data_IF_020098427179
#
_entry.id   IF_020098427179
#
_cell.length_a   1.000
_cell.length_b   1.000
_cell.length_c   1.000
_cell.angle_alpha   90.00
_cell.angle_beta   90.00
_cell.angle_gamma   90.00
#
_symmetry.space_group_name_H-M   'P 1'
#
loop_
_entity.id
_entity.type
_entity.pdbx_description
1 polymer ?
#
# COMPACT_ATOMS: atom_id res chain seq x y z
N UNK A 1 -20.58 7.95 -3.76
CA UNK A 1 -19.59 7.51 -3.91
C UNK A 1 -19.57 7.04 -5.30
N UNK A 2 -19.51 7.38 -6.70
CA UNK A 2 -19.60 7.30 -7.74
C UNK A 2 -18.84 5.86 -8.26
N UNK A 3 -19.50 4.81 -8.64
CA UNK A 3 -18.56 3.42 -8.89
C UNK A 3 -17.20 3.61 -10.18
N UNK A 4 -17.47 4.67 -10.26
CA UNK A 4 -17.13 5.43 -11.54
C UNK A 4 -15.40 5.69 -11.04
N UNK A 5 -15.44 6.17 -9.83
CA UNK A 5 -14.48 7.00 -9.08
C UNK A 5 -13.47 5.35 -8.46
N UNK A 6 -14.12 4.58 -7.95
CA UNK A 6 -13.55 3.25 -8.01
C UNK A 6 -12.87 2.68 -9.14
N UNK A 7 -12.98 2.76 -10.43
CA UNK A 7 -12.21 2.24 -11.42
C UNK A 7 -11.13 2.90 -11.83
N UNK A 8 -11.22 4.01 -11.54
CA UNK A 8 -10.09 5.00 -12.29
C UNK A 8 -9.11 4.85 -10.75
N UNK A 9 -9.59 5.16 -10.18
CA UNK A 9 -8.39 4.65 -9.06
C UNK A 9 -7.26 3.67 -9.35
N UNK A 10 -8.02 2.57 -10.09
CA UNK A 10 -6.92 1.27 -10.31
C UNK A 10 -6.54 1.38 -11.51
N UNK A 11 -6.42 2.58 -12.38
CA UNK A 11 -5.92 2.84 -13.77
C UNK A 11 -4.66 3.94 -13.38
N UNK A 12 -4.45 4.54 -12.06
CA UNK A 12 -3.87 6.04 -11.86
C UNK A 12 -2.73 5.35 -11.04
N UNK A 13 -3.10 4.60 -10.01
CA UNK A 13 -1.94 3.59 -9.24
C UNK A 13 -1.03 3.25 -10.08
N UNK A 14 -1.18 2.55 -11.36
CA UNK A 14 -0.26 2.41 -12.31
C UNK A 14 0.52 3.61 -13.00
N UNK A 15 0.30 5.00 -12.92
CA UNK A 15 1.10 6.09 -13.21
C UNK A 15 2.14 6.67 -12.12
N UNK A 16 2.01 5.64 -10.59
CA UNK A 16 2.77 6.31 -9.39
C UNK A 16 4.34 5.65 -10.04
N UNK A 17 4.41 4.63 -10.93
CA UNK A 17 5.92 4.00 -11.06
C UNK A 17 7.21 4.49 -11.70
N UNK A 18 6.76 5.83 -12.35
CA UNK A 18 7.16 6.32 -13.70
C UNK A 18 8.22 7.88 -13.25
N UNK A 19 8.62 8.08 -12.30
CA UNK A 19 9.05 9.09 -11.41
C UNK A 19 10.21 9.34 -10.74
N UNK A 20 11.04 8.22 -10.90
CA UNK A 20 12.32 8.01 -10.46
C UNK A 20 13.62 7.45 -11.65
N UNK A 21 14.17 8.78 -11.93
CA UNK A 21 15.84 8.06 -12.26
C UNK A 21 16.13 8.66 -13.86
N UNK A 22 17.69 9.36 -14.07
CA UNK A 22 17.83 9.61 -15.16
C UNK A 22 19.52 9.04 -14.79
N UNK A 23 20.15 9.00 -15.83
CA UNK A 23 21.28 8.33 -16.43
C UNK A 23 21.71 7.42 -17.60
N UNK A 24 22.66 7.59 -18.41
CA UNK A 24 22.96 7.54 -19.86
C UNK A 24 23.44 6.05 -20.38
N UNK A 25 22.95 6.00 -21.59
CA UNK A 25 23.15 5.21 -23.17
C UNK A 25 24.15 4.22 -22.60
N UNK A 26 23.65 2.88 -23.19
CA UNK A 26 24.26 1.79 -24.27
C UNK A 26 23.67 1.44 -25.12
N UNK A 27 23.75 1.11 -26.44
CA UNK A 27 22.72 0.68 -27.18
C UNK A 27 23.74 -0.49 -27.58
N UNK A 28 23.41 -1.74 -27.98
CA UNK A 28 23.18 -2.39 -28.86
C UNK A 28 21.56 -3.05 -30.05
N UNK A 29 21.58 -2.72 -30.79
CA UNK A 29 20.21 -3.32 -31.95
C UNK A 29 19.96 -4.52 -31.74
N UNK A 30 18.49 -4.93 -32.56
CA UNK A 30 17.92 -5.90 -33.18
C UNK A 30 16.78 -6.57 -33.23
N UNK A 31 15.80 -6.33 -33.25
CA UNK A 31 15.19 -7.24 -34.25
C UNK A 31 13.62 -7.04 -34.70
N UNK A 32 12.94 -7.36 -35.81
CA UNK A 32 11.43 -6.80 -35.81
C UNK A 32 10.55 -7.50 -35.64
N UNK A 33 9.16 -7.12 -35.31
CA UNK A 33 7.93 -7.72 -35.80
C UNK A 33 6.67 -7.16 -35.74
N UNK A 34 5.89 -7.04 -37.10
CA UNK A 34 5.02 -5.90 -37.21
C UNK A 34 3.48 -5.74 -36.51
N UNK A 35 2.79 -4.75 -36.94
CA UNK A 35 1.87 -4.01 -35.94
C UNK A 35 0.16 -4.52 -35.25
N UNK A 36 0.27 -4.87 -34.68
CA UNK A 36 -1.61 -4.77 -34.18
C UNK A 36 -2.06 -3.47 -33.58
N UNK A 37 -3.05 -3.24 -34.81
CA UNK A 37 -3.70 -1.58 -34.06
C UNK A 37 -4.54 -1.90 -33.25
N UNK A 38 -4.15 -0.63 -31.98
CA UNK A 38 -5.56 -0.24 -31.38
C UNK A 38 -5.74 0.79 -31.11
N UNK A 39 -6.92 0.96 -30.93
CA UNK A 39 -7.77 2.81 -31.02
C UNK A 39 -6.93 3.37 -30.08
N UNK A 40 -6.47 4.63 -30.10
CA UNK A 40 -6.26 5.58 -29.46
C UNK A 40 -7.38 6.11 -28.07
N UNK A 41 -7.16 6.16 -27.24
CA UNK A 41 -7.81 6.82 -25.98
C UNK A 41 -6.62 8.40 -25.70
N UNK A 42 -7.52 9.32 -25.88
CA UNK A 42 -6.04 10.48 -26.03
C UNK A 42 -6.19 10.66 -24.26
N UNK A 43 -5.03 10.66 -23.45
CA UNK A 43 -4.72 10.64 -22.35
C UNK A 43 -4.90 12.55 -21.93
N UNK A 44 -5.15 13.13 -21.02
CA UNK A 44 -5.53 14.62 -21.26
C UNK A 44 -3.97 15.21 -21.11
N UNK A 45 -4.26 16.18 -21.43
CA UNK A 45 -3.03 16.95 -22.14
C UNK A 45 -1.83 17.42 -21.12
N UNK A 46 -1.86 17.27 -20.29
CA UNK A 46 -1.28 17.60 -18.16
C UNK A 46 -0.81 16.64 -17.84
N UNK A 47 -1.46 15.33 -17.68
CA UNK A 47 -0.55 14.20 -17.19
C UNK A 47 0.66 14.11 -17.38
N UNK A 48 1.94 13.92 -16.70
CA UNK A 48 3.53 13.70 -16.83
C UNK A 48 3.46 12.31 -17.54
N UNK A 49 3.50 12.25 -19.00
CA UNK A 49 3.81 11.14 -19.47
C UNK A 49 5.04 9.92 -18.49
N UNK A 50 4.57 9.27 -18.24
CA UNK A 50 5.58 8.67 -18.33
C UNK A 50 6.15 7.42 -19.04
N UNK A 51 7.76 7.83 -18.59
CA UNK A 51 8.53 7.10 -19.54
C UNK A 51 8.57 5.93 -19.29
N UNK A 52 8.26 5.00 -20.20
CA UNK A 52 7.93 3.31 -20.34
C UNK A 52 9.00 3.03 -19.85
N UNK A 53 9.97 3.04 -18.95
CA UNK A 53 11.51 2.93 -19.22
C UNK A 53 12.09 2.23 -17.64
N UNK A 54 11.06 2.52 -16.63
CA UNK A 54 11.79 2.22 -15.31
C UNK A 54 11.25 0.77 -14.48
N UNK A 55 12.47 0.59 -14.28
CA UNK A 55 12.58 -0.73 -13.82
C UNK A 55 11.88 -0.94 -12.06
N UNK A 56 11.37 -1.51 -11.64
CA UNK A 56 10.28 -1.99 -10.46
C UNK A 56 11.85 -1.74 -9.48
N UNK A 57 11.18 -0.54 -8.59
CA UNK A 57 13.04 -0.41 -7.65
C UNK A 57 12.25 -1.74 -6.07
N UNK A 58 13.44 -2.46 -6.50
CA UNK A 58 13.49 -3.66 -5.55
C UNK A 58 14.17 -2.82 -4.15
N UNK A 59 14.41 -3.21 -3.23
CA UNK A 59 14.73 -2.39 -1.78
C UNK A 59 15.84 -3.85 -1.52
N UNK A 60 15.45 -4.79 -1.45
CA UNK A 60 16.17 -6.20 -0.36
C UNK A 60 17.47 -6.34 -0.44
N UNK A 61 17.37 -5.92 -2.11
CA UNK A 61 19.13 -6.62 -2.35
C UNK A 61 20.02 -5.60 -1.97
N UNK A 62 19.74 -4.07 -1.75
CA UNK A 62 20.46 -2.97 -1.29
C UNK A 62 20.50 -3.19 -0.01
N UNK A 63 18.86 -4.27 0.90
CA UNK A 63 19.34 -3.82 2.38
C UNK A 63 20.23 -4.87 2.84
N UNK A 64 19.94 -5.94 2.34
CA UNK A 64 20.82 -6.94 1.87
C UNK A 64 22.28 -6.54 1.69
N UNK A 65 23.14 -5.95 0.74
CA UNK A 65 24.30 -5.23 0.92
C UNK A 65 24.61 -4.20 2.16
N UNK A 66 23.31 -4.03 2.86
CA UNK A 66 23.86 -2.68 3.78
C UNK A 66 24.26 -1.20 2.98
N UNK A 67 23.60 -1.02 2.12
CA UNK A 67 23.64 -0.02 0.82
C UNK A 67 22.16 1.23 1.50
N UNK A 68 21.93 1.13 2.49
CA UNK A 68 20.60 1.89 3.04
C UNK A 68 20.86 3.29 2.70
N UNK A 69 21.57 4.18 2.62
CA UNK A 69 22.07 5.25 1.63
C UNK A 69 21.30 5.85 0.34
N UNK A 70 22.06 4.69 -0.27
CA UNK A 70 21.27 4.66 -1.88
C UNK A 70 19.92 3.96 -1.66
N UNK A 71 19.48 3.15 -0.94
CA UNK A 71 18.36 2.38 -1.10
C UNK A 71 17.18 3.58 -0.54
N UNK A 72 17.72 4.73 0.68
CA UNK A 72 16.55 5.76 1.08
C UNK A 72 16.83 6.61 0.03
N UNK A 73 17.79 7.09 -0.91
CA UNK A 73 17.85 7.71 -1.87
C UNK A 73 17.04 7.54 -2.70
N UNK A 74 17.26 6.45 -3.78
CA UNK A 74 16.30 6.00 -4.94
C UNK A 74 14.89 5.45 -4.22
N UNK A 75 14.22 4.96 -3.39
CA UNK A 75 13.07 5.55 -2.48
C UNK A 75 12.46 6.44 -2.94
N UNK A 76 12.91 7.64 -3.10
CA UNK A 76 12.69 8.89 -2.33
C UNK A 76 11.66 9.13 -3.12
N UNK A 77 10.23 9.69 -2.45
CA UNK A 77 9.09 10.37 -3.09
C UNK A 77 8.59 11.50 -3.13
N UNK A 78 8.85 12.38 -4.35
CA UNK A 78 8.41 14.08 -4.39
C UNK A 78 7.78 14.87 -4.85
N UNK A 79 6.35 13.47 -5.23
CA UNK A 79 5.48 13.99 -5.90
C UNK A 79 4.43 14.90 -5.03
N UNK A 80 4.20 14.53 -3.61
CA UNK A 80 3.79 15.40 -2.55
C UNK A 80 3.94 16.58 -2.18
N UNK A 81 4.91 16.93 -2.42
CA UNK A 81 5.75 18.38 -2.79
C UNK A 81 4.82 19.51 -2.82
N UNK A 82 4.23 19.39 -4.42
CA UNK A 82 3.51 19.93 -5.42
C UNK A 82 2.47 20.48 -5.31
N UNK A 83 1.64 19.25 -4.03
CA UNK A 83 0.33 19.63 -3.13
C UNK A 83 0.45 20.28 -1.91
N UNK A 84 1.58 20.90 -1.98
CA UNK A 84 2.30 21.64 -0.35
C UNK A 84 2.30 20.15 0.57
N UNK A 85 2.32 19.27 0.91
CA UNK A 85 2.44 18.49 1.78
C UNK A 85 4.12 17.82 1.88
N UNK A 86 4.41 18.78 2.90
CA UNK A 86 5.85 18.70 3.00
C UNK A 86 6.78 17.87 3.99
N UNK A 87 6.25 16.38 3.18
CA UNK A 87 6.64 15.35 4.39
C UNK A 87 7.90 14.74 3.29
N UNK A 88 8.73 13.86 4.28
CA UNK A 88 9.38 12.70 3.38
C UNK A 88 8.44 11.93 2.66
N UNK A 89 8.31 11.04 2.08
CA UNK A 89 8.33 9.86 1.77
C UNK A 89 8.76 8.96 0.45
N UNK A 90 8.71 7.77 0.40
CA UNK A 90 9.18 6.85 0.31
C UNK A 90 8.52 5.24 -0.56
N UNK A 91 9.06 5.27 -1.70
CA UNK A 91 8.32 3.95 -2.26
C UNK A 91 8.92 2.84 -2.60
N UNK A 92 8.79 1.45 -2.76
CA UNK A 92 9.86 0.59 -3.46
C UNK A 92 8.84 -1.03 -3.18
N UNK A 93 9.97 -1.72 -3.75
CA UNK A 93 9.21 -3.27 -3.39
C UNK A 93 10.34 -4.00 -2.35
N UNK A 94 9.62 -4.71 -1.37
CA UNK A 94 10.76 -5.42 -0.63
C UNK A 94 10.00 -6.77 -0.68
N UNK A 95 11.39 -7.41 -1.22
CA UNK A 95 10.90 -9.63 -1.41
C UNK A 95 10.89 -10.00 0.00
N UNK A 96 9.72 -10.36 0.54
CA UNK A 96 9.12 -11.07 1.19
C UNK A 96 9.83 -12.73 1.64
N UNK A 97 9.80 -13.30 0.35
CA UNK A 97 9.81 -14.55 0.22
C UNK A 97 10.68 -14.73 -1.17
N UNK A 98 12.01 -14.95 -1.38
CA UNK A 98 12.82 -15.40 -2.49
C UNK A 98 12.65 -16.90 -2.98
N UNK A 99 11.92 -17.29 -2.58
CA UNK A 99 11.77 -18.69 -3.29
C UNK A 99 10.68 -18.61 -4.21
N UNK A 100 9.37 -17.97 -3.16
CA UNK A 100 8.43 -17.60 -4.81
C UNK A 100 8.47 -16.49 -5.62
N UNK A 101 9.57 -15.12 -5.30
CA UNK A 101 9.71 -13.94 -5.54
C UNK A 101 8.82 -13.42 -4.86
N UNK A 102 8.00 -13.18 -3.64
CA UNK A 102 7.05 -12.37 -3.14
C UNK A 102 7.83 -11.25 -3.33
N UNK A 103 6.63 -9.98 -3.71
CA UNK A 103 7.32 -8.85 -3.74
C UNK A 103 5.82 -7.61 -2.98
N UNK A 104 6.36 -7.08 -1.68
CA UNK A 104 5.21 -6.18 -1.17
C UNK A 104 5.69 -4.70 -1.71
N UNK A 105 4.70 -4.24 -2.08
CA UNK A 105 4.95 -2.92 -2.78
C UNK A 105 4.59 -1.91 -1.06
N UNK A 106 4.90 -0.67 -0.82
CA UNK A 106 5.21 0.38 0.25
C UNK A 106 4.75 1.39 -0.74
N UNK A 107 4.34 2.71 0.83
CA UNK A 107 4.69 3.53 0.18
C UNK A 107 4.00 4.33 1.39
N UNK A 108 5.78 4.63 2.09
CA UNK A 108 5.71 5.64 3.20
C UNK A 108 5.44 7.14 3.09
N UNK A 109 5.24 7.77 3.77
CA UNK A 109 4.84 8.98 4.21
C UNK A 109 4.74 9.56 5.68
N UNK A 110 5.91 10.17 5.70
CA UNK A 110 6.35 10.72 7.26
C UNK A 110 5.44 11.53 7.92
N UNK A 111 5.27 11.87 9.41
CA UNK A 111 4.21 12.53 9.88
C UNK A 111 4.81 14.00 9.76
N UNK A 112 3.82 14.71 9.20
CA UNK A 112 3.94 16.36 8.70
C UNK A 112 4.36 16.88 10.46
N UNK A 113 3.70 16.72 11.30
CA UNK A 113 4.11 17.36 12.85
C UNK A 113 5.19 16.09 13.53
N UNK A 114 6.36 16.83 14.03
CA UNK A 114 7.06 15.96 14.56
C UNK A 114 7.62 14.88 14.03
N UNK A 115 7.97 14.23 12.55
CA UNK A 115 8.39 13.09 11.84
C UNK A 115 9.26 12.62 13.01
N UNK A 116 10.15 12.70 13.64
CA UNK A 116 11.39 12.07 14.54
C UNK A 116 10.62 11.28 15.64
N UNK A 117 9.66 11.30 15.93
CA UNK A 117 8.62 11.38 16.82
C UNK A 117 7.34 10.67 17.54
N UNK A 118 6.98 11.08 16.07
CA UNK A 118 5.40 11.02 15.51
C UNK A 118 5.15 9.06 15.78
N UNK A 119 4.02 8.78 16.08
CA UNK A 119 3.83 7.20 16.11
C UNK A 119 4.20 6.74 14.28
N UNK A 120 4.53 5.16 14.46
CA UNK A 120 4.28 4.90 12.69
C UNK A 120 3.25 4.06 12.89
N UNK A 121 2.59 3.75 12.05
CA UNK A 121 1.29 2.70 11.29
C UNK A 121 1.38 2.59 10.19
N UNK A 122 1.19 1.42 10.18
CA UNK A 122 0.98 0.34 8.95
C UNK A 122 -0.43 0.47 8.43
N UNK A 123 -1.03 0.83 7.46
CA UNK A 123 -2.22 0.80 7.29
C UNK A 123 -2.13 -0.12 5.78
N UNK A 124 -3.72 -1.01 5.69
CA UNK A 124 -3.58 -2.52 4.73
C UNK A 124 -5.09 -1.99 3.95
N UNK A 125 -5.31 -2.54 3.09
CA UNK A 125 -6.60 -2.36 2.59
C UNK A 125 -7.20 -4.13 2.50
N UNK A 126 -8.98 -3.86 2.36
CA UNK A 126 -9.39 -5.15 2.34
C UNK A 126 -10.01 -5.77 1.13
N UNK A 127 -11.02 -6.03 0.97
CA UNK A 127 -11.45 -7.14 -0.12
C UNK A 127 -11.70 -8.31 -0.13
N UNK A 128 -10.48 -9.07 -0.01
CA UNK A 128 -9.19 -8.99 0.15
C UNK A 128 -8.39 -8.52 -1.36
N UNK A 129 -7.38 -7.90 -1.21
CA UNK A 129 -6.30 -7.71 -2.39
C UNK A 129 -6.97 -6.06 -2.85
N UNK A 130 -7.09 -4.96 -2.13
CA UNK A 130 -7.08 -3.85 -2.60
C UNK A 130 -5.81 -3.17 -2.17
N UNK A 131 -5.60 -2.40 -3.72
CA UNK A 131 -4.60 -1.57 -3.20
C UNK A 131 -4.63 -0.84 -1.86
N UNK A 132 -3.27 -0.36 -1.10
CA UNK A 132 -3.64 0.36 0.14
C UNK A 132 -3.42 1.90 -0.39
N UNK A 133 -3.64 2.06 -1.79
CA UNK A 133 -3.58 3.56 -2.30
C UNK A 133 -4.57 4.44 -2.53
N UNK A 134 -5.80 3.10 -2.17
CA UNK A 134 -6.48 3.31 -1.99
C UNK A 134 -7.12 4.42 -0.87
N UNK A 135 -6.73 3.53 0.17
CA UNK A 135 -6.99 4.58 1.44
C UNK A 135 -6.20 6.02 1.85
N UNK A 136 -4.67 5.44 0.99
CA UNK A 136 -4.67 7.31 0.70
C UNK A 136 -5.27 8.32 -0.11
N UNK A 137 -5.49 7.85 -1.38
CA UNK A 137 -6.51 8.49 -1.77
C UNK A 137 -7.90 8.94 -1.49
N UNK A 138 -8.18 7.92 -1.13
CA UNK A 138 -9.84 8.61 -0.76
C UNK A 138 -10.24 8.45 0.57
N UNK A 139 -9.64 7.98 1.33
CA UNK A 139 -9.83 7.69 2.69
C UNK A 139 -9.01 9.02 3.93
N UNK A 140 -7.81 8.32 4.42
CA UNK A 140 -7.18 9.24 5.46
C UNK A 140 -5.45 9.36 5.08
N UNK A 141 -5.46 9.27 4.02
CA UNK A 141 -3.98 9.63 3.35
C UNK A 141 -4.11 11.10 2.97
N UNK A 142 -2.95 11.73 3.08
CA UNK A 142 -2.61 12.84 2.70
C UNK A 142 -2.89 13.72 1.28
N UNK A 143 -3.53 12.79 0.35
CA UNK A 143 -4.12 13.68 -0.62
C UNK A 143 -5.97 13.24 -0.85
N UNK A 144 -6.14 14.25 -1.65
CA UNK A 144 -7.39 13.53 -2.13
C UNK A 144 -7.62 13.63 -3.47
N UNK A 145 -8.16 13.18 -4.24
CA UNK A 145 -8.97 12.63 -5.39
C UNK A 145 -10.12 12.92 -6.06
N UNK A 146 -10.43 13.93 -6.78
CA UNK A 146 -11.85 14.12 -7.09
C UNK A 146 -12.37 13.49 -8.34
N UNK A 147 -13.38 13.67 -9.00
CA UNK A 147 -13.92 13.33 -10.04
C UNK A 147 -13.53 13.39 -10.96
N UNK A 148 -12.52 14.69 -10.89
CA UNK A 148 -12.11 15.54 -12.26
C UNK A 148 -10.64 15.37 -12.56
N UNK A 149 -10.64 14.08 -11.60
CA UNK A 149 -9.19 13.62 -11.94
C UNK A 149 -8.20 14.57 -11.23
N UNK A 150 -8.30 15.47 -10.40
CA UNK A 150 -7.71 16.13 -9.74
C UNK A 150 -7.23 15.61 -8.61
N UNK A 151 -5.67 15.87 -8.06
CA UNK A 151 -5.20 15.60 -6.71
C UNK A 151 -4.80 17.13 -5.97
N UNK A 152 -5.56 16.96 -4.93
CA UNK A 152 -5.44 18.51 -3.72
C UNK A 152 -4.86 17.54 -2.84
N UNK A 153 -4.65 18.44 -1.68
CA UNK A 153 -4.26 18.09 0.02
C UNK A 153 -5.22 17.99 0.41
N UNK A 154 -5.43 16.89 1.25
CA UNK A 154 -6.63 17.20 1.86
C UNK A 154 -6.18 17.62 3.28
N UNK A 155 -7.60 18.10 4.28
CA UNK A 155 -7.19 18.93 5.24
C UNK A 155 -6.96 18.05 6.44
N UNK A 156 -8.12 17.17 6.76
CA UNK A 156 -7.67 15.72 7.67
C UNK A 156 -7.66 14.75 6.91
N UNK A 157 -6.33 14.46 7.78
CA UNK A 157 -5.31 12.97 7.41
C UNK A 157 -4.85 12.92 8.49
N UNK A 158 -4.77 11.35 8.87
CA UNK A 158 -3.98 11.00 10.22
C UNK A 158 -2.60 10.77 9.62
N UNK A 159 -2.34 11.17 8.60
CA UNK A 159 -0.40 11.33 8.01
C UNK A 159 0.11 12.75 8.64
N UNK A 160 -1.04 13.86 8.78
CA UNK A 160 0.00 15.10 9.56
C UNK A 160 0.22 14.92 10.70
N UNK A 161 -0.10 13.25 11.87
CA UNK A 161 1.40 13.64 13.20
C UNK A 161 1.15 12.18 13.43
N UNK A 162 1.08 11.06 12.15
CA UNK A 162 1.47 9.89 12.30
C UNK A 162 2.30 9.35 11.11
N UNK A 163 3.69 8.85 10.91
CA UNK A 163 4.35 8.22 9.97
C UNK A 163 3.44 6.88 9.35
N UNK A 164 2.76 7.17 7.97
CA UNK A 164 1.87 5.97 7.50
C UNK A 164 2.91 5.35 6.51
N UNK A 165 2.75 4.02 7.20
CA UNK A 165 2.96 3.12 5.53
C UNK A 165 1.51 2.36 5.25
N UNK A 166 1.23 3.17 3.92
CA UNK A 166 0.56 2.30 2.86
C UNK A 166 1.35 1.25 2.16
N UNK A 167 0.75 -0.22 2.76
CA UNK A 167 1.11 -1.44 2.35
C UNK A 167 -0.37 -2.26 1.34
N UNK A 168 0.55 -2.48 0.30
CA UNK A 168 -0.21 -3.20 -0.78
C UNK A 168 -0.52 -4.56 -0.34
N UNK A 169 -0.96 -5.14 0.82
CA UNK A 169 -0.90 -6.91 1.63
C UNK A 169 -2.54 -7.25 1.17
N UNK A 170 -2.40 -8.30 0.89
CA UNK A 170 -2.08 -9.62 0.61
C UNK A 170 -0.79 -9.28 -0.59
N UNK A 171 0.28 -10.38 -1.05
CA UNK A 171 1.30 -10.14 -2.35
C UNK A 171 0.25 -10.75 -3.19
N UNK A 172 -0.09 -9.99 -4.09
CA UNK A 172 -1.20 -10.02 -5.31
C UNK A 172 -2.23 -8.74 -4.94
N UNK A 173 -2.12 -7.96 -4.28
CA UNK A 173 -3.05 -6.74 -3.82
C UNK A 173 -2.25 -5.87 -4.32
N UNK A 174 -2.90 -4.77 -5.52
CA UNK A 174 -2.61 -3.85 -5.79
C UNK A 174 -0.96 -3.46 -6.52
N UNK A 175 0.03 -3.55 -6.48
CA UNK A 175 1.03 -2.94 -7.05
C UNK A 175 2.20 -4.77 -6.68
N UNK A 176 1.48 -4.97 -5.69
CA UNK A 176 2.65 -6.12 -4.66
C UNK A 176 2.34 -7.50 -5.19
N UNK A 177 3.21 -8.12 -5.98
CA UNK A 177 3.15 -9.54 -7.02
C UNK A 177 4.12 -10.79 -6.50
N UNK A 178 3.94 -11.70 -6.90
CA UNK A 178 5.12 -12.91 -6.92
C UNK A 178 5.29 -13.59 -8.77
N UNK A 179 6.58 -13.96 -8.84
CA UNK A 179 6.97 -14.50 -9.80
C UNK A 179 6.27 -16.30 -10.13
N UNK A 180 5.74 -16.54 -8.88
CA UNK A 180 5.35 -18.06 -8.71
C UNK A 180 4.04 -17.87 -8.06
N UNK A 181 3.12 -18.86 -8.92
CA UNK A 181 1.39 -19.00 -8.50
C UNK A 181 1.60 -19.41 -7.15
N UNK A 182 2.43 -19.97 -6.57
CA UNK A 182 2.34 -20.89 -5.32
C UNK A 182 2.71 -19.80 -4.38
N UNK A 183 3.20 -18.70 -4.63
CA UNK A 183 3.48 -17.85 -3.89
C UNK A 183 2.42 -16.79 -3.61
N UNK A 184 1.00 -17.12 -3.83
CA UNK A 184 -0.19 -15.91 -3.69
C UNK A 184 -0.57 -17.04 -2.02
N UNK A 185 -0.83 -16.06 -0.70
CA UNK A 185 -1.30 -16.64 0.35
C UNK A 185 -2.88 -17.57 0.04
N UNK A 186 -2.95 -18.55 0.70
CA UNK A 186 -4.16 -19.19 1.33
C UNK A 186 -5.21 -18.86 2.11
N UNK A 187 -4.26 -18.51 3.39
CA UNK A 187 -4.81 -18.45 4.97
C UNK A 187 -3.96 -17.00 5.21
N UNK A 188 -4.83 -16.72 6.66
CA UNK A 188 -4.61 -15.31 7.19
C UNK A 188 -2.68 -15.44 7.94
N UNK A 189 -2.15 -16.99 8.59
CA UNK A 189 -0.87 -16.78 8.71
C UNK A 189 -0.01 -16.54 7.38
N UNK A 190 -0.07 -16.58 6.69
CA UNK A 190 0.52 -17.09 5.50
C UNK A 190 0.80 -15.41 5.06
N UNK A 191 -0.08 -14.21 5.39
CA UNK A 191 -0.44 -12.85 5.10
C UNK A 191 0.41 -12.39 6.10
N UNK A 192 0.19 -12.61 7.16
CA UNK A 192 0.82 -12.46 8.36
C UNK A 192 2.57 -12.80 8.96
N UNK A 193 3.02 -13.68 7.98
CA UNK A 193 4.73 -14.02 7.61
C UNK A 193 4.88 -12.82 6.75
N UNK A 194 4.25 -13.01 5.60
CA UNK A 194 4.77 -11.64 4.72
C UNK A 194 4.72 -10.22 5.62
N UNK A 195 3.73 -9.79 6.24
CA UNK A 195 3.93 -8.41 6.76
C UNK A 195 4.96 -8.42 7.78
N UNK A 196 5.28 -9.57 8.55
CA UNK A 196 6.28 -9.52 9.47
C UNK A 196 7.61 -9.28 9.15
N UNK A 197 7.90 -10.43 7.88
CA UNK A 197 9.39 -9.98 7.19
C UNK A 197 9.68 -8.83 6.26
N UNK A 198 7.92 -8.47 5.12
CA UNK A 198 8.36 -6.86 5.09
C UNK A 198 8.76 -5.90 6.58
N UNK A 199 8.17 -5.67 7.46
CA UNK A 199 8.86 -5.24 8.58
C UNK A 199 9.78 -5.25 9.37
N UNK A 200 10.45 -6.40 9.13
CA UNK A 200 11.55 -6.67 9.34
C UNK A 200 12.76 -5.52 8.82
N UNK A 201 12.52 -5.98 7.29
CA UNK A 201 13.61 -5.30 5.98
C UNK A 201 13.28 -3.76 6.58
N UNK A 202 12.14 -3.44 6.38
CA UNK A 202 11.60 -1.84 6.46
C UNK A 202 12.53 -1.45 7.45
N UNK A 203 12.02 -1.95 8.81
CA UNK A 203 12.77 -1.47 10.01
C UNK A 203 14.38 -1.54 10.08
N UNK A 204 14.83 -2.36 9.25
CA UNK A 204 16.54 -2.62 8.90
C UNK A 204 17.17 -0.95 7.91
N UNK A 205 16.29 -0.80 6.91
CA UNK A 205 16.28 0.15 5.89
C UNK A 205 15.94 1.90 6.81
N UNK A 206 14.84 1.60 7.42
CA UNK A 206 14.08 2.98 7.91
C UNK A 206 14.71 2.64 9.80
N UNK A 207 15.95 2.70 10.05
CA UNK A 207 16.26 2.34 11.17
C UNK A 207 15.47 3.58 12.42
N UNK A 208 15.25 4.09 12.30
CA UNK A 208 14.72 5.53 12.88
C UNK A 208 13.69 5.32 13.66
N UNK A 209 12.72 4.09 13.08
CA UNK A 209 11.62 3.63 13.44
C UNK A 209 11.12 2.94 14.38
N UNK A 210 12.97 2.59 14.63
CA UNK A 210 12.94 1.59 15.31
C UNK A 210 12.74 1.55 16.89
N UNK A 211 11.83 0.45 17.83
CA UNK A 211 11.21 0.95 19.25
C UNK A 211 10.14 2.16 19.40
N UNK A 212 9.54 2.57 18.02
CA UNK A 212 8.70 3.59 18.13
C UNK A 212 7.55 3.12 17.97
N UNK A 213 6.50 3.88 18.89
CA UNK A 213 4.60 3.46 18.73
C UNK A 213 4.20 3.45 17.99
N UNK A 214 3.79 1.90 17.55
CA UNK A 214 3.02 1.26 16.01
C UNK A 214 1.96 1.16 16.15
N UNK A 215 1.20 1.80 15.62
CA UNK A 215 -0.17 0.82 15.18
C UNK A 215 -0.17 0.26 14.11
N UNK A 216 -1.26 -0.49 13.52
CA UNK A 216 -1.72 -1.11 12.30
C UNK A 216 -3.53 -1.08 12.09
N UNK A 217 -3.61 -0.69 11.29
CA UNK A 217 -5.10 0.03 10.71
C UNK A 217 -5.34 -0.91 9.67
N UNK A 218 -6.11 -1.17 9.29
CA UNK A 218 -7.07 -1.75 8.20
C UNK A 218 -8.34 -1.91 7.91
N UNK A 219 -9.32 -1.66 7.00
CA UNK A 219 -10.37 -1.29 6.06
C UNK A 219 -10.93 -3.22 5.91
N UNK A 220 -12.55 -3.66 6.14
CA UNK A 220 -13.28 -4.48 6.06
C UNK A 220 -11.97 -6.37 6.15
N UNK A 221 -11.87 -6.49 5.44
CA UNK A 221 -11.06 -7.49 5.54
C UNK A 221 -9.78 -7.69 6.02
N UNK A 222 -8.86 -5.95 5.90
CA UNK A 222 -8.01 -6.49 6.52
C UNK A 222 -7.72 -5.93 7.53
N UNK A 223 -9.26 -5.41 8.44
CA UNK A 223 -8.88 -5.31 10.36
C UNK A 223 -8.90 -6.63 10.26
N UNK A 224 -8.62 -7.96 9.90
CA UNK A 224 -7.93 -9.74 10.15
C UNK A 224 -6.66 -9.05 10.25
N UNK A 225 -6.47 -8.84 9.45
CA UNK A 225 -4.61 -9.15 9.35
C UNK A 225 -4.17 -7.58 10.72
N UNK A 226 -4.78 -6.51 10.65
CA UNK A 226 -4.41 -5.95 12.15
C UNK A 226 -4.28 -6.71 13.40
N UNK A 227 -5.41 -7.74 13.35
CA UNK A 227 -5.51 -7.86 14.93
C UNK A 227 -4.79 -9.49 15.08
N UNK A 228 -4.31 -10.15 13.85
CA UNK A 228 -3.81 -11.13 12.74
C UNK A 228 -1.93 -10.66 13.28
N UNK A 229 -1.80 -9.37 12.75
CA UNK A 229 -0.14 -9.00 13.07
C UNK A 229 0.15 -8.71 15.09
N UNK A 230 -1.04 -8.29 15.52
CA UNK A 230 -1.08 -7.37 16.67
C UNK A 230 -1.01 -8.76 17.76
N UNK A 231 -1.89 -9.63 17.57
CA UNK A 231 -1.78 -10.81 17.91
C UNK A 231 -0.49 -11.58 18.00
N UNK A 232 0.24 -11.34 16.85
CA UNK A 232 1.88 -11.80 16.72
C UNK A 232 2.57 -10.97 17.78
N UNK A 233 2.73 -9.88 17.49
CA UNK A 233 3.53 -8.91 18.06
C UNK A 233 3.76 -9.02 19.57
N UNK A 234 2.28 -9.25 20.33
CA UNK A 234 2.38 -9.61 21.61
C UNK A 234 2.64 -11.32 22.18
N UNK A 235 2.59 -12.09 21.16
CA UNK A 235 2.62 -13.64 21.32
C UNK A 235 4.47 -13.63 21.44
N UNK A 236 5.18 -12.69 20.51
CA UNK A 236 6.80 -12.11 20.27
C UNK A 236 7.44 -11.33 20.11
N UNK A 237 7.13 -10.45 21.26
CA UNK A 237 7.54 -9.21 21.49
C UNK A 237 9.19 -8.98 20.96
N UNK A 238 9.76 -9.52 21.10
CA UNK A 238 11.30 -9.39 20.38
C UNK A 238 11.55 -9.73 19.09
N UNK A 239 10.16 -10.39 18.77
CA UNK A 239 11.00 -10.29 16.74
C UNK A 239 10.91 -9.26 16.27
N UNK A 240 10.06 -8.14 16.38
CA UNK A 240 9.84 -6.98 15.70
C UNK A 240 9.93 -5.60 16.68
N UNK A 241 11.20 -4.90 16.19
CA UNK A 241 11.59 -3.81 17.40
C UNK A 241 10.49 -2.49 17.03
N UNK A 242 9.74 -2.58 17.45
CA UNK A 242 8.14 -1.55 17.55
C UNK A 242 7.75 -1.68 18.65
N UNK A 243 7.30 -0.87 19.42
CA UNK A 243 5.74 -1.09 20.30
C UNK A 243 4.46 -0.97 19.89
N UNK A 244 3.57 -2.13 19.98
CA UNK A 244 2.54 -1.82 19.41
C UNK A 244 1.77 -1.29 20.82
N UNK A 245 0.96 -0.46 20.02
CA UNK A 245 0.04 0.71 20.68
C UNK A 245 -1.57 0.58 21.08
N UNK A 246 -1.99 0.06 19.35
CA UNK A 246 -3.22 -0.47 19.19
C UNK A 246 -3.18 -0.73 18.11
N UNK A 247 -4.44 -1.21 17.67
CA UNK A 247 -5.04 -1.80 16.11
C UNK A 247 -6.67 -0.63 15.70
N UNK A 248 -6.36 -0.48 14.44
CA UNK A 248 -7.26 -0.25 14.33
C UNK A 248 -8.21 -0.40 12.88
N UNK A 249 -9.37 -1.23 13.01
CA UNK A 249 -10.48 -1.58 12.05
C UNK A 249 -11.23 -1.13 11.66
N UNK A 250 -11.28 -0.45 10.08
CA UNK A 250 -13.06 0.28 9.74
C UNK A 250 -13.56 -0.54 8.99
N UNK A 251 -14.76 -0.40 9.51
CA UNK A 251 -15.92 -1.46 9.03
C UNK A 251 -15.42 -3.13 8.86
N UNK A 252 -14.80 -3.30 10.01
CA UNK A 252 -13.95 -4.31 9.95
C UNK A 252 -14.62 -5.72 10.09
N UNK A 253 -14.12 -6.68 9.12
CA UNK A 253 -14.59 -8.24 9.32
C UNK A 253 -14.20 -8.74 9.99
N UNK A 254 -14.57 -9.20 11.35
CA UNK A 254 -13.89 -9.67 12.16
C UNK A 254 -14.39 -11.07 12.79
N UNK A 255 -15.37 -11.33 12.12
CA UNK A 255 -16.37 -12.54 12.61
C UNK A 255 -16.71 -13.63 11.61
N UNK A 256 -17.12 -14.98 11.65
CA UNK A 256 -16.84 -15.53 10.56
C UNK A 256 -18.08 -15.68 9.43
N UNK A 257 -17.87 -15.48 8.50
CA UNK A 257 -18.66 -14.92 6.98
C UNK A 257 -20.22 -15.65 7.47
N UNK A 258 -20.30 -16.62 7.56
CA UNK A 258 -21.75 -17.18 7.65
C UNK A 258 -22.77 -16.49 9.24
N UNK A 259 -22.12 -15.77 9.78
CA UNK A 259 -22.52 -14.99 11.07
C UNK A 259 -22.27 -13.65 10.36
N UNK A 260 -21.54 -12.83 10.24
CA UNK A 260 -21.57 -11.78 9.23
C UNK A 260 -22.78 -11.53 8.19
N UNK A 261 -22.96 -12.62 7.76
CA UNK A 261 -23.60 -12.17 6.42
C UNK A 261 -24.65 -12.69 6.88
N UNK A 262 -25.54 -12.69 7.85
CA UNK A 262 -27.07 -12.53 8.40
C UNK A 262 -27.04 -11.38 8.53
N UNK A 263 -27.27 -10.28 7.78
CA UNK A 263 -27.34 -9.02 7.80
C UNK A 263 -28.69 -9.22 7.92
N UNK A 264 -29.76 -9.65 7.44
CA UNK A 264 -31.81 -10.25 7.51
C UNK A 264 -31.50 -9.38 8.77
N UNK A 265 -31.64 -8.85 9.89
CA UNK A 265 -32.10 -8.32 10.64
C UNK A 265 -31.71 -6.94 10.54
N UNK A 266 -30.63 -6.74 10.69
CA UNK A 266 -30.06 -5.01 9.75
C UNK A 266 -30.77 -4.79 8.58
N UNK A 267 -30.45 -5.72 7.93
CA UNK A 267 -31.70 -4.98 6.28
C UNK A 267 -33.00 -4.97 6.89
N UNK A 268 -33.64 -5.84 7.51
CA UNK A 268 -34.90 -5.28 7.69
C UNK A 268 -35.25 -4.13 8.80
N UNK A 269 -34.52 -3.47 9.72
CA UNK A 269 -34.32 -2.42 10.68
C UNK A 269 -34.12 -1.31 9.52
N UNK A 270 -33.47 -1.73 8.40
CA UNK A 270 -33.07 -0.49 6.90
C UNK A 270 -34.03 -0.46 6.67
N UNK A 271 -34.84 -0.83 6.49
CA UNK A 271 -36.08 -1.10 5.68
C UNK A 271 -35.84 -1.15 3.92
N UNK A 272 -34.90 -2.43 4.36
CA UNK A 272 -33.93 -3.13 2.47
C UNK A 272 -34.20 -4.39 3.08
N UNK A 273 -35.12 -5.04 3.42
CA UNK A 273 -36.12 -6.11 3.55
C UNK A 273 -37.57 -5.97 3.86
N UNK A 274 -38.19 -6.67 4.12
CA UNK A 274 -39.71 -6.61 4.45
C UNK A 274 -39.58 -8.16 4.73
N UNK A 275 -41.25 -8.55 5.40
CA UNK A 275 -41.52 -9.92 6.33
C UNK A 275 -41.77 -10.27 5.71
N UNK A 276 -41.72 -10.13 3.78
CA UNK A 276 -41.74 -11.64 3.38
C UNK A 276 -40.50 -12.11 2.05
N UNK A 277 -39.89 -12.65 2.96
CA UNK A 277 -39.05 -13.57 3.07
C UNK A 277 -38.87 -14.73 1.50
N UNK A 278 -37.90 -14.28 0.85
CA UNK A 278 -37.62 -14.96 -0.05
C UNK A 278 -38.07 -16.60 -0.43
#
# INVERSE_FOLDING_TARGET
MEITSLCWCLLLAGCLQLAAGDSPEVTPKGESAAPSESNGQEVPPNAPSADPKTDPLFLTPLIEACNFSEAKEKSNVTYFKQYGINATAHSGYITVNETTKNHLFFLLIEAEENPDTAPLMLWTQGGPGLSALFGLLLQNGPLSFDYEKNFSRRDLTIQKHVSMIYLDAPVGAGFSFTENITGYPKLLPDVIIDIKEFLRQFLELFSEYKQRAFYIGGDSYAARYAVGLAQYMLMKPQELNLTLQGIIGGVGFLAPIFQLADSSEFLFQASMLDDKRL
#
